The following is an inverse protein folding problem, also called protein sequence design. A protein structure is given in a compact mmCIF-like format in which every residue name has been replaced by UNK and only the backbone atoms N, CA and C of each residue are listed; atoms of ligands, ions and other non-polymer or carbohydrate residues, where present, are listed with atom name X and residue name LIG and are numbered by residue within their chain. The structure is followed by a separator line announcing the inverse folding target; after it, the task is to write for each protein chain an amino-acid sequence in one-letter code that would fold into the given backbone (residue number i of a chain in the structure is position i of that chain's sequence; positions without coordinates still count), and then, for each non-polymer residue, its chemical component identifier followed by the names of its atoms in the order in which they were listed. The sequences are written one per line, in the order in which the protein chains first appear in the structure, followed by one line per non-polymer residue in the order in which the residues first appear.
data_IF_942476726823
#
_entry.id   IF_942476726823
#
_cell.length_a   1.000
_cell.length_b   1.000
_cell.length_c   1.000
_cell.angle_alpha   90.00
_cell.angle_beta   90.00
_cell.angle_gamma   90.00
#
_symmetry.space_group_name_H-M   'P 1'
#
loop_
_entity.id
_entity.type
_entity.pdbx_description
1 polymer ?
#
# COMPACT_ATOMS: atom_id res chain seq x y z
N UNK A 1 -54.33 -14.10 9.07
CA UNK A 1 -54.98 -14.83 7.64
C UNK A 1 -53.74 -15.92 7.53
N UNK A 2 -53.76 -17.10 8.05
CA UNK A 2 -54.06 -17.89 7.74
C UNK A 2 -54.28 -19.03 6.14
N UNK A 3 -53.33 -19.52 5.89
CA UNK A 3 -53.44 -20.74 4.95
C UNK A 3 -52.52 -21.97 4.97
N UNK A 4 -52.55 -22.79 5.95
CA UNK A 4 -51.59 -24.11 5.49
C UNK A 4 -52.30 -25.10 4.10
N UNK A 5 -51.56 -25.68 3.74
CA UNK A 5 -51.66 -26.84 3.03
C UNK A 5 -50.49 -27.74 2.85
N UNK A 6 -50.68 -29.04 3.60
CA UNK A 6 -49.55 -29.99 2.79
C UNK A 6 -50.57 -31.14 2.07
N UNK A 7 -49.30 -31.62 1.44
CA UNK A 7 -49.87 -33.22 1.04
C UNK A 7 -48.63 -34.01 0.95
N UNK A 8 -48.80 -34.97 1.40
CA UNK A 8 -48.04 -36.47 1.18
C UNK A 8 -48.45 -36.99 -0.46
N UNK A 9 -46.89 -37.71 -0.58
CA UNK A 9 -47.32 -38.82 -1.57
C UNK A 9 -46.25 -39.59 -1.42
N UNK A 10 -46.32 -40.48 -0.64
CA UNK A 10 -45.18 -41.84 -0.60
C UNK A 10 -45.34 -42.29 -1.82
N UNK A 11 -44.20 -43.13 -2.37
CA UNK A 11 -43.79 -43.71 -3.20
C UNK A 11 -42.91 -44.77 -2.87
N UNK A 12 -42.75 -46.25 -2.49
CA UNK A 12 -41.50 -47.09 -2.02
C UNK A 12 -41.14 -47.60 -3.81
N UNK A 13 -39.76 -47.44 -3.76
CA UNK A 13 -38.86 -47.99 -4.62
C UNK A 13 -38.18 -49.13 -4.02
N UNK A 14 -38.61 -50.19 -4.30
CA UNK A 14 -37.71 -51.86 -4.53
C UNK A 14 -36.72 -51.49 -4.27
N UNK A 15 -35.69 -52.05 -3.40
CA UNK A 15 -34.56 -52.94 -3.70
C UNK A 15 -34.09 -53.77 -4.65
N UNK A 16 -33.47 -53.08 -5.95
CA UNK A 16 -32.48 -53.81 -6.57
C UNK A 16 -31.25 -53.79 -6.69
N UNK A 17 -31.34 -55.31 -5.83
CA UNK A 17 -29.78 -56.11 -5.22
C UNK A 17 -28.71 -55.74 -6.98
N UNK A 18 -28.06 -55.02 -6.49
CA UNK A 18 -27.01 -54.41 -7.42
C UNK A 18 -25.69 -55.83 -6.93
N UNK A 19 -25.19 -56.40 -7.79
CA UNK A 19 -23.67 -57.35 -7.93
C UNK A 19 -22.64 -57.05 -7.57
N UNK A 20 -22.15 -57.29 -6.25
CA UNK A 20 -20.70 -56.62 -6.55
C UNK A 20 -19.79 -56.43 -7.28
N UNK A 21 -18.94 -55.09 -7.46
CA UNK A 21 -18.49 -54.83 -7.98
C UNK A 21 -16.68 -55.07 -6.97
N UNK A 22 -15.93 -55.81 -8.09
CA UNK A 22 -14.76 -56.81 -7.09
C UNK A 22 -13.66 -54.94 -6.69
N UNK A 23 -14.01 -55.37 -5.70
CA UNK A 23 -12.52 -54.67 -4.33
C UNK A 23 -11.47 -54.10 -5.13
N UNK A 24 -10.65 -53.34 -5.38
CA UNK A 24 -9.53 -53.29 -6.01
C UNK A 24 -8.61 -53.89 -5.36
N UNK A 25 -7.68 -54.30 -5.25
CA UNK A 25 -6.91 -55.26 -4.73
C UNK A 25 -5.61 -54.36 -4.27
N UNK A 26 -5.09 -54.11 -2.23
CA UNK A 26 -4.36 -53.39 -2.49
C UNK A 26 -3.13 -53.66 -3.52
N UNK A 27 -2.38 -52.41 -4.07
CA UNK A 27 -1.30 -52.80 -4.46
C UNK A 27 0.13 -52.63 -3.98
N UNK A 28 -0.04 -53.02 -2.59
CA UNK A 28 0.80 -53.47 -1.67
C UNK A 28 1.88 -54.97 -2.03
N UNK A 29 1.57 -55.72 -2.72
CA UNK A 29 2.43 -57.03 -2.71
C UNK A 29 2.84 -57.23 -4.03
N UNK A 30 3.34 -56.08 -4.82
CA UNK A 30 4.57 -56.20 -5.51
C UNK A 30 5.77 -55.68 -5.83
N UNK A 31 6.42 -55.35 -4.94
CA UNK A 31 7.64 -54.69 -4.34
C UNK A 31 8.15 -55.29 -3.01
N UNK A 32 7.94 -56.19 -2.77
CA UNK A 32 8.22 -57.25 -1.74
C UNK A 32 9.35 -58.52 -2.21
N UNK A 33 9.55 -58.63 -3.57
CA UNK A 33 10.57 -60.33 -3.87
C UNK A 33 11.14 -59.12 -5.14
N UNK A 34 11.55 -58.79 -5.26
CA UNK A 34 12.80 -57.84 -5.44
C UNK A 34 13.62 -58.36 -4.41
N UNK A 35 14.26 -59.08 -4.02
CA UNK A 35 15.52 -59.14 -3.24
C UNK A 35 16.42 -58.94 -3.75
N UNK A 36 16.49 -57.19 -3.90
CA UNK A 36 17.67 -56.47 -4.07
C UNK A 36 18.73 -56.94 -2.77
N UNK A 37 19.06 -57.75 -2.82
CA UNK A 37 20.96 -57.73 -1.91
C UNK A 37 21.71 -56.38 -1.80
N UNK A 38 21.58 -55.39 -1.44
CA UNK A 38 22.42 -53.89 -1.65
C UNK A 38 22.84 -53.92 -0.98
N UNK A 39 23.78 -55.25 -0.53
CA UNK A 39 24.98 -54.81 0.52
C UNK A 39 26.23 -54.27 -0.99
N UNK A 40 26.41 -52.93 -0.65
CA UNK A 40 27.02 -52.28 -1.59
C UNK A 40 28.46 -53.32 -1.10
N UNK A 41 29.09 -53.69 -2.72
CA UNK A 41 30.64 -53.95 -2.40
C UNK A 41 31.28 -53.13 -1.89
N UNK A 42 32.20 -53.66 -0.98
CA UNK A 42 33.05 -52.90 -0.33
C UNK A 42 33.93 -51.80 -0.94
N UNK A 43 34.15 -52.06 -1.69
CA UNK A 43 34.99 -50.85 -3.16
C UNK A 43 33.66 -49.53 -3.34
N UNK A 44 32.71 -50.17 -3.59
CA UNK A 44 31.26 -49.41 -4.32
C UNK A 44 30.91 -48.24 -3.00
N UNK A 45 30.95 -48.99 -1.63
CA UNK A 45 30.51 -48.40 -0.41
C UNK A 45 31.89 -47.22 0.04
N UNK A 46 33.42 -47.43 -0.52
CA UNK A 46 34.63 -46.56 -0.18
C UNK A 46 34.52 -45.42 -1.06
N UNK A 47 33.98 -45.71 -2.29
CA UNK A 47 33.57 -44.88 -3.56
C UNK A 47 32.87 -43.95 -3.03
N UNK A 48 31.45 -44.22 -2.85
CA UNK A 48 30.25 -43.55 -2.41
C UNK A 48 30.50 -42.45 -1.40
N UNK A 49 31.47 -43.15 -0.47
CA UNK A 49 31.46 -42.68 0.57
C UNK A 49 32.57 -41.43 0.65
N UNK A 50 33.39 -41.48 -0.74
CA UNK A 50 34.25 -40.43 -0.61
C UNK A 50 33.67 -39.65 -1.99
N UNK A 51 32.76 -39.64 -2.55
CA UNK A 51 31.70 -38.85 -3.59
C UNK A 51 31.23 -37.72 -2.31
N UNK A 52 30.50 -38.84 -1.09
CA UNK A 52 29.74 -37.96 -0.15
C UNK A 52 30.62 -37.28 0.54
N UNK A 53 31.87 -37.32 0.74
CA UNK A 53 32.96 -36.32 1.17
C UNK A 53 33.17 -35.03 0.64
N UNK A 54 33.42 -35.34 -0.64
CA UNK A 54 33.34 -34.44 -1.66
C UNK A 54 32.46 -33.52 -1.88
N UNK A 55 31.37 -33.88 -1.62
CA UNK A 55 30.19 -32.88 -1.94
C UNK A 55 30.36 -32.32 -0.68
N UNK A 56 30.14 -32.64 0.31
CA UNK A 56 29.99 -31.99 1.90
C UNK A 56 31.15 -31.07 1.45
N UNK A 57 32.12 -31.36 0.73
CA UNK A 57 32.70 -29.84 0.73
C UNK A 57 32.38 -29.14 -0.22
N UNK A 58 32.29 -29.57 -0.77
CA UNK A 58 31.71 -28.53 -2.33
C UNK A 58 30.19 -27.62 -1.99
N UNK A 59 29.42 -28.46 -0.67
CA UNK A 59 28.16 -27.52 -0.51
C UNK A 59 28.95 -26.96 0.68
N UNK A 60 30.21 -27.16 1.61
CA UNK A 60 30.37 -25.72 2.91
C UNK A 60 30.92 -24.85 1.47
N UNK A 61 31.78 -24.63 0.46
CA UNK A 61 31.91 -23.81 -0.20
C UNK A 61 30.66 -23.19 -0.95
N UNK A 62 29.70 -23.80 -1.24
CA UNK A 62 28.91 -23.39 -1.58
C UNK A 62 27.76 -22.63 -0.94
N UNK A 63 27.70 -22.93 0.34
CA UNK A 63 27.15 -22.72 1.74
C UNK A 63 27.40 -21.01 1.87
N UNK A 64 29.08 -21.30 1.73
CA UNK A 64 29.58 -19.61 1.87
C UNK A 64 29.35 -18.63 0.86
N UNK A 65 28.72 -19.15 -0.33
CA UNK A 65 28.36 -18.46 -1.42
C UNK A 65 26.53 -17.79 -1.37
N UNK A 66 26.29 -19.30 -0.69
CA UNK A 66 24.92 -18.57 0.02
C UNK A 66 24.28 -17.66 0.40
N UNK A 67 25.81 -17.97 2.03
CA UNK A 67 25.85 -16.76 2.92
C UNK A 67 26.02 -15.39 2.39
N UNK A 68 26.63 -15.40 1.46
CA UNK A 68 27.53 -13.98 0.56
C UNK A 68 26.48 -13.54 -0.11
N UNK A 69 25.46 -14.61 -0.73
CA UNK A 69 24.41 -13.95 -1.43
C UNK A 69 23.06 -13.28 -0.34
N UNK A 70 22.94 -14.02 0.75
CA UNK A 70 21.93 -13.90 1.64
C UNK A 70 22.52 -12.11 2.44
N UNK A 71 23.94 -11.99 2.55
CA UNK A 71 24.58 -10.67 3.01
C UNK A 71 24.45 -9.43 1.92
N UNK A 72 24.42 -10.05 0.57
CA UNK A 72 23.89 -8.97 -0.80
C UNK A 72 22.33 -8.94 -0.94
N UNK A 73 21.86 -10.12 -0.22
CA UNK A 73 20.11 -9.67 -0.42
C UNK A 73 19.58 -8.52 0.53
N UNK A 74 20.21 -8.78 1.86
CA UNK A 74 20.12 -7.91 2.69
C UNK A 74 20.45 -6.33 2.47
N UNK A 75 21.05 -6.11 1.88
CA UNK A 75 21.76 -4.97 1.77
C UNK A 75 20.78 -4.57 0.24
N UNK A 76 20.51 -5.10 -0.75
CA UNK A 76 19.91 -4.68 -1.46
C UNK A 76 18.80 -4.11 -1.04
N UNK A 77 17.83 -4.65 0.22
CA UNK A 77 16.31 -5.40 0.68
C UNK A 77 16.60 -3.60 1.55
N UNK A 78 17.44 -3.56 2.34
CA UNK A 78 17.63 -1.87 2.92
C UNK A 78 17.72 -0.77 1.80
N UNK A 79 18.56 -0.92 0.58
CA UNK A 79 18.07 -0.04 -0.30
C UNK A 79 17.16 0.11 -0.98
N UNK A 80 16.53 -0.81 -0.73
CA UNK A 80 14.93 -1.02 -1.72
C UNK A 80 14.18 -0.38 -0.87
N UNK A 81 14.03 -0.89 0.69
CA UNK A 81 13.33 0.10 1.60
C UNK A 81 13.81 1.76 1.44
N UNK A 82 14.97 2.23 1.42
CA UNK A 82 15.25 3.66 1.70
C UNK A 82 14.58 4.51 0.34
N UNK A 83 14.47 3.82 -0.94
CA UNK A 83 13.99 4.08 -1.82
C UNK A 83 12.14 4.19 -2.20
N UNK A 84 12.05 3.15 -1.18
CA UNK A 84 10.51 3.34 -1.24
C UNK A 84 9.90 4.25 -0.40
N UNK A 85 10.61 4.51 0.65
CA UNK A 85 9.95 5.92 1.47
C UNK A 85 10.61 7.16 0.66
N UNK A 86 11.84 7.32 -0.12
CA UNK A 86 12.06 8.37 -1.20
C UNK A 86 10.82 8.72 -2.09
N UNK A 87 10.80 7.44 -2.50
CA UNK A 87 9.17 7.48 -3.79
C UNK A 87 7.88 8.28 -3.15
N UNK A 88 7.66 7.44 -1.50
CA UNK A 88 6.28 7.82 -1.04
C UNK A 88 6.27 8.91 -0.58
N UNK A 89 7.26 9.33 0.27
CA UNK A 89 7.64 10.71 0.36
C UNK A 89 7.35 11.91 -1.08
N UNK A 90 8.31 11.58 -1.97
CA UNK A 90 7.54 12.27 -2.98
C UNK A 90 6.34 12.60 -3.81
N UNK A 91 5.88 11.32 -3.54
CA UNK A 91 4.25 11.33 -3.76
C UNK A 91 3.42 12.00 -3.12
N UNK A 92 3.81 12.42 -1.61
CA UNK A 92 2.75 12.63 -0.97
C UNK A 92 3.34 14.07 -1.02
N UNK A 93 4.48 14.68 -0.83
CA UNK A 93 4.58 16.08 -1.82
C UNK A 93 3.65 16.12 -3.02
N UNK A 94 3.74 15.42 -4.17
CA UNK A 94 3.29 16.11 -5.02
C UNK A 94 1.57 15.69 -5.15
N UNK A 95 0.81 15.25 -4.02
CA UNK A 95 -0.64 14.92 -3.87
C UNK A 95 -0.72 16.37 -3.10
N UNK A 96 0.23 16.56 -1.79
CA UNK A 96 -0.27 18.07 -1.08
C UNK A 96 -0.34 19.07 -2.14
N UNK A 97 1.06 19.59 -3.05
CA UNK A 97 1.60 20.18 -4.04
C UNK A 97 -0.27 20.51 -4.64
N UNK A 98 -0.64 19.48 -5.29
CA UNK A 98 -1.52 19.60 -6.67
C UNK A 98 -2.88 19.74 -5.84
N UNK A 99 -3.29 19.69 -4.62
CA UNK A 99 -4.23 20.24 -4.00
C UNK A 99 -4.51 21.24 -3.83
N UNK A 100 -3.35 22.04 -3.22
CA UNK A 100 -2.75 23.33 -2.75
C UNK A 100 -3.43 24.80 -4.21
N UNK A 101 -2.85 23.57 -5.33
CA UNK A 101 -2.76 24.41 -6.44
C UNK A 101 -4.49 24.64 -6.92
N UNK A 102 -5.05 23.28 -6.97
CA UNK A 102 -6.54 23.49 -7.02
C UNK A 102 -7.76 24.57 -6.10
N UNK A 103 -6.86 24.19 -4.97
CA UNK A 103 -7.37 25.12 -3.65
C UNK A 103 -7.11 25.98 -4.37
N UNK A 104 -6.14 27.14 -4.74
CA UNK A 104 -5.82 28.64 -4.61
C UNK A 104 -6.48 29.21 -6.08
N UNK A 105 -6.18 27.78 -7.53
CA UNK A 105 -7.37 28.04 -8.25
C UNK A 105 -8.62 28.53 -8.41
N UNK A 106 -9.49 27.55 -7.28
CA UNK A 106 -10.99 27.15 -7.11
C UNK A 106 -11.30 28.75 -6.52
N UNK A 107 -10.27 29.68 -5.52
CA UNK A 107 -10.20 30.70 -4.73
C UNK A 107 -9.80 31.50 -5.61
N UNK A 108 -9.17 31.71 -6.69
CA UNK A 108 -8.94 32.84 -7.34
C UNK A 108 -10.24 32.99 -8.23
N UNK A 109 -11.11 31.39 -8.94
CA UNK A 109 -12.23 31.42 -9.31
C UNK A 109 -13.02 32.11 -9.05
N UNK A 110 -13.20 31.72 -7.76
CA UNK A 110 -14.40 32.58 -6.60
C UNK A 110 -14.05 33.75 -6.56
N UNK A 111 -12.92 34.45 -6.40
CA UNK A 111 -12.79 35.53 -6.38
C UNK A 111 -12.79 36.70 -7.46
N UNK A 112 -12.17 35.95 -8.87
CA UNK A 112 -12.82 36.39 -10.19
C UNK A 112 -14.30 37.01 -10.26
N UNK A 113 -14.97 35.82 -10.26
CA UNK A 113 -16.52 35.69 -10.07
C UNK A 113 -17.25 37.05 -9.36
N UNK A 114 -16.29 37.36 -8.05
CA UNK A 114 -17.07 38.21 -7.40
C UNK A 114 -16.18 39.92 -7.83
N UNK A 115 -15.32 39.79 -8.17
CA UNK A 115 -15.09 40.97 -8.86
C UNK A 115 -15.50 41.03 -10.47
N UNK A 116 -16.13 40.90 -10.79
CA UNK A 116 -16.84 40.47 -12.06
C UNK A 116 -17.90 41.62 -11.78
N UNK A 117 -18.77 40.54 -10.10
CA UNK A 117 -19.80 41.29 -10.10
C UNK A 117 -19.82 42.87 -9.60
N UNK A 118 -19.01 42.80 -8.68
CA UNK A 118 -18.72 43.94 -8.90
C UNK A 118 -18.12 45.70 -9.35
N UNK A 119 -17.57 44.78 -10.39
CA UNK A 119 -17.27 46.02 -11.80
C UNK A 119 -18.58 46.08 -12.50
N UNK A 120 -19.43 44.99 -12.52
CA UNK A 120 -20.67 45.04 -13.13
C UNK A 120 -21.90 45.94 -12.63
N UNK A 121 -21.79 46.36 -11.07
CA UNK A 121 -22.65 46.79 -10.33
C UNK A 121 -22.00 48.20 -10.57
N UNK A 122 -20.81 48.82 -10.45
CA UNK A 122 -19.97 49.63 -10.41
C UNK A 122 -19.70 50.98 -12.43
N UNK A 123 -20.67 49.69 -12.78
CA UNK A 123 -20.70 49.99 -14.21
C UNK A 123 -21.59 50.65 -14.73
N UNK A 124 -22.92 49.53 -14.34
CA UNK A 124 -24.19 49.96 -14.13
C UNK A 124 -24.75 51.29 -13.40
N UNK A 125 -24.03 51.92 -12.72
CA UNK A 125 -24.10 52.93 -11.95
C UNK A 125 -23.19 54.03 -12.79
N UNK A 126 -22.32 53.84 -12.73
CA UNK A 126 -21.93 55.18 -13.88
C UNK A 126 -22.67 55.47 -15.43
N UNK A 127 -22.85 54.04 -15.89
CA UNK A 127 -23.64 54.16 -17.42
C UNK A 127 -24.92 54.90 -16.59
N UNK A 128 -25.73 54.91 -15.87
CA UNK A 128 -27.08 55.19 -15.03
C UNK A 128 -26.64 56.95 -14.78
N UNK A 129 -25.42 57.35 -14.12
CA UNK A 129 -24.99 58.39 -14.04
C UNK A 129 -24.69 59.11 -15.55
N UNK A 130 -23.84 58.53 -16.23
CA UNK A 130 -23.20 59.33 -17.27
C UNK A 130 -24.75 59.71 -18.65
N UNK A 131 -25.66 58.84 -18.60
CA UNK A 131 -26.73 58.98 -19.59
C UNK A 131 -27.79 59.90 -18.89
N UNK A 132 -27.14 60.59 -17.97
CA UNK A 132 -28.25 61.68 -16.93
C UNK A 132 -29.55 61.44 -16.58
N UNK A 133 -30.06 60.27 -16.12
CA UNK A 133 -30.54 59.56 -15.49
C UNK A 133 -30.76 59.84 -14.18
N UNK A 134 -29.69 60.04 -13.06
CA UNK A 134 -29.45 59.70 -11.86
C UNK A 134 -29.08 61.53 -11.84
N UNK A 135 -28.50 62.48 -12.14
CA UNK A 135 -28.04 63.66 -11.78
C UNK A 135 -29.05 64.63 -12.02
N UNK A 136 -30.09 64.44 -12.69
CA UNK A 136 -31.06 65.82 -12.95
C UNK A 136 -32.00 65.26 -11.66
N UNK A 137 -32.75 64.02 -11.87
CA UNK A 137 -33.45 63.41 -10.74
C UNK A 137 -32.84 63.37 -9.16
N UNK A 138 -31.68 63.47 -9.06
CA UNK A 138 -31.42 63.30 -7.71
C UNK A 138 -30.80 64.73 -7.41
N UNK A 139 -30.87 65.77 -8.38
CA UNK A 139 -30.87 67.49 -8.43
C UNK A 139 -32.31 67.79 -8.26
N UNK A 140 -33.15 67.37 -8.58
CA UNK A 140 -34.23 67.63 -8.61
C UNK A 140 -35.22 67.47 -7.19
N UNK A 141 -34.75 66.06 -6.73
CA UNK A 141 -34.76 65.31 -5.96
C UNK A 141 -34.79 66.27 -4.25
N UNK A 142 -32.89 67.05 -4.66
CA UNK A 142 -32.49 67.89 -4.18
C UNK A 142 -32.44 69.25 -3.75
N UNK A 143 -33.21 69.21 -5.12
CA UNK A 143 -34.15 71.23 -4.98
C UNK A 143 -35.24 70.87 -4.36
N UNK A 144 -35.62 69.77 -4.20
CA UNK A 144 -37.13 69.98 -3.55
C UNK A 144 -37.22 69.82 -2.45
N UNK A 145 -36.10 68.59 -1.76
CA UNK A 145 -35.46 68.52 -0.70
C UNK A 145 -35.26 69.88 0.13
N UNK A 146 -34.45 71.17 -0.08
CA UNK A 146 -34.04 72.17 -0.38
C UNK A 146 -35.18 73.04 0.18
N UNK A 147 -36.60 73.24 -0.69
CA UNK A 147 -37.79 73.87 -0.49
C UNK A 147 -38.34 72.98 0.49
N UNK A 148 -38.63 72.23 1.01
CA UNK A 148 -38.87 71.85 2.03
C UNK A 148 -39.29 72.35 3.50
N UNK A 149 -39.83 72.54 4.66
CA UNK A 149 -39.32 72.43 5.70
C UNK A 149 -38.47 72.03 6.24
N UNK A 150 -37.83 72.23 7.21
CA UNK A 150 -36.07 71.86 8.03
C UNK A 150 -37.25 70.66 8.67
N UNK A 151 -38.21 70.37 8.99
CA UNK A 151 -38.93 69.60 9.80
C UNK A 151 -39.03 68.00 9.29
N UNK A 152 -39.53 68.08 7.87
CA UNK A 152 -39.59 67.11 7.13
C UNK A 152 -38.53 67.06 5.70
N UNK A 153 -37.67 67.21 5.91
CA UNK A 153 -36.55 67.31 4.64
C UNK A 153 -35.88 65.99 5.20
N UNK A 154 -35.87 64.57 5.09
CA UNK A 154 -35.05 63.49 4.89
C UNK A 154 -33.69 64.73 4.65
N UNK A 155 -32.33 63.94 5.09
CA UNK A 155 -30.96 64.71 4.92
C UNK A 155 -30.68 64.39 3.57
N UNK A 156 -31.03 65.10 2.20
CA UNK A 156 -30.63 64.63 0.91
C UNK A 156 -28.98 64.55 0.63
N UNK A 157 -28.37 65.85 1.55
CA UNK A 157 -27.05 65.28 1.31
C UNK A 157 -26.39 64.71 1.84
N UNK A 158 -27.12 64.14 2.92
CA UNK A 158 -26.28 62.78 3.40
C UNK A 158 -26.81 61.58 3.11
N UNK A 159 -27.67 61.45 2.12
CA UNK A 159 -28.16 60.42 1.70
C UNK A 159 -27.16 60.56 0.08
N UNK A 160 -27.22 60.99 -0.71
CA UNK A 160 -26.12 61.82 -1.73
C UNK A 160 -24.21 61.15 -1.15
N UNK A 161 -24.14 62.18 -0.08
CA UNK A 161 -22.81 61.14 0.90
C UNK A 161 -22.54 59.94 1.21
N UNK A 162 -23.63 59.24 1.34
CA UNK A 162 -23.90 57.92 1.96
C UNK A 162 -23.47 57.01 0.48
N UNK A 163 -24.02 57.42 -0.25
CA UNK A 163 -24.01 57.01 -1.97
C UNK A 163 -23.09 56.70 -2.49
N UNK A 164 -22.10 58.01 -2.57
CA UNK A 164 -20.81 58.30 -2.64
C UNK A 164 -20.17 57.42 -2.26
N UNK A 165 -20.18 57.49 -1.02
CA UNK A 165 -19.32 56.35 0.34
C UNK A 165 -19.21 54.81 0.23
N UNK A 166 -20.72 54.43 -0.27
CA UNK A 166 -20.74 53.20 -1.07
C UNK A 166 -19.93 52.96 -2.13
N UNK A 167 -19.48 54.22 -3.29
CA UNK A 167 -19.24 53.59 -4.91
C UNK A 167 -17.66 53.69 -4.09
N UNK A 168 -17.14 54.89 -3.61
CA UNK A 168 -15.90 55.02 -3.09
C UNK A 168 -15.45 53.53 -2.47
N UNK A 169 -16.13 52.80 -1.59
CA UNK A 169 -15.44 51.61 -0.70
C UNK A 169 -15.85 50.52 -1.52
N UNK A 170 -16.36 50.36 -2.96
CA UNK A 170 -16.91 49.65 -4.30
C UNK A 170 -15.64 49.24 -5.08
N UNK A 171 -14.95 50.64 -4.82
CA UNK A 171 -13.61 51.06 -5.94
C UNK A 171 -12.48 50.21 -5.07
N UNK A 172 -12.53 50.69 -4.08
CA UNK A 172 -11.53 50.03 -3.33
C UNK A 172 -11.56 48.69 -3.08
N UNK A 173 -12.49 48.00 -2.90
CA UNK A 173 -13.21 46.57 -2.45
C UNK A 173 -12.11 45.74 -4.37
N UNK A 174 -12.58 46.81 -5.29
CA UNK A 174 -12.21 46.44 -6.25
C UNK A 174 -10.62 46.06 -6.66
N UNK A 175 -9.90 46.91 -6.10
CA UNK A 175 -8.74 47.38 -5.85
C UNK A 175 -7.80 46.16 -4.92
N UNK A 176 -8.47 45.95 -3.66
CA UNK A 176 -8.12 45.00 -3.05
C UNK A 176 -8.09 43.42 -3.38
N UNK A 177 -9.29 43.44 -3.91
CA UNK A 177 -9.65 42.14 -4.12
C UNK A 177 -8.74 41.55 -5.96
N UNK A 178 -8.41 42.65 -6.66
CA UNK A 178 -7.31 42.53 -7.39
C UNK A 178 -5.78 42.13 -6.85
N UNK A 179 -5.60 42.64 -5.79
CA UNK A 179 -4.07 42.76 -5.40
C UNK A 179 -4.29 41.27 -4.71
N UNK A 180 -5.35 40.40 -4.42
CA UNK A 180 -5.47 39.32 -3.58
C UNK A 180 -5.28 38.64 -4.57
N UNK A 181 -6.09 38.63 -5.90
CA UNK A 181 -6.06 37.59 -6.69
C UNK A 181 -4.28 37.97 -7.59
N UNK A 182 -3.81 38.42 -7.42
CA UNK A 182 -2.68 38.52 -8.17
C UNK A 182 -1.83 37.23 -7.32
N UNK A 183 -2.11 37.51 -5.70
CA UNK A 183 -1.37 36.43 -4.88
C UNK A 183 -1.61 35.48 -4.67
N UNK A 184 -3.00 34.92 -5.08
CA UNK A 184 -3.62 33.82 -5.41
C UNK A 184 -2.92 32.79 -6.43
N UNK A 185 -3.32 33.91 -7.43
CA UNK A 185 -2.69 33.33 -8.91
C UNK A 185 -0.95 33.00 -8.44
N UNK A 186 -0.38 33.26 -8.24
CA UNK A 186 0.77 33.18 -7.95
C UNK A 186 1.51 31.95 -6.87
N UNK A 187 0.51 31.83 -5.76
CA UNK A 187 0.34 30.61 -5.45
C UNK A 187 0.27 29.20 -6.12
N UNK A 188 -1.09 29.38 -6.90
CA UNK A 188 -1.30 28.49 -7.27
C UNK A 188 0.04 27.75 -8.37
N UNK A 189 0.51 29.19 -9.58
CA UNK A 189 1.48 28.76 -9.82
C UNK A 189 3.10 28.43 -9.39
N UNK A 190 3.20 28.55 -8.27
CA UNK A 190 3.91 28.24 -6.89
C UNK A 190 3.82 26.78 -6.81
N UNK A 191 2.53 26.38 -6.93
CA UNK A 191 2.27 24.73 -5.65
C UNK A 191 2.10 24.08 -7.24
N UNK A 192 1.45 24.30 -8.06
CA UNK A 192 1.71 23.45 -9.70
C UNK A 192 3.55 23.25 -9.78
N UNK A 193 4.24 24.21 -9.70
CA UNK A 193 5.83 23.98 -9.94
C UNK A 193 6.35 22.80 -8.82
N UNK A 194 5.86 23.15 -7.60
CA UNK A 194 6.17 22.41 -6.61
C UNK A 194 5.77 20.97 -6.90
N UNK A 195 4.10 20.52 -7.66
CA UNK A 195 3.88 19.40 -8.08
C UNK A 195 4.69 18.79 -8.75
N UNK A 196 4.95 19.41 -10.17
CA UNK A 196 5.78 18.91 -11.02
C UNK A 196 7.39 18.15 -10.54
N UNK A 197 7.78 19.41 -9.46
CA UNK A 197 9.40 19.12 -8.97
C UNK A 197 8.92 17.45 -8.61
N UNK A 198 8.57 17.61 -7.38
CA UNK A 198 7.91 16.21 -6.46
C UNK A 198 7.49 15.17 -7.69
N UNK A 199 6.87 15.59 -8.57
CA UNK A 199 6.63 13.95 -9.59
C UNK A 199 7.97 13.87 -10.17
N UNK A 200 8.71 14.84 -10.55
CA UNK A 200 9.98 14.12 -11.20
C UNK A 200 11.22 13.43 -10.24
N UNK A 201 10.91 14.20 -8.83
CA UNK A 201 11.68 13.09 -7.69
C UNK A 201 10.86 11.75 -7.91
N UNK A 202 9.38 11.77 -7.48
CA UNK A 202 8.98 10.03 -7.49
C UNK A 202 9.35 9.27 -8.89
N UNK A 203 9.32 9.92 -10.09
CA UNK A 203 9.75 9.24 -10.80
C UNK A 203 10.96 9.01 -10.80
N UNK A 204 12.17 9.48 -10.68
CA UNK A 204 13.29 8.99 -10.06
C UNK A 204 13.41 8.12 -9.25
N UNK A 205 12.85 8.41 -8.21
CA UNK A 205 13.15 7.35 -7.14
C UNK A 205 12.93 6.04 -7.29
N UNK A 206 11.32 5.94 -8.26
CA UNK A 206 10.75 4.69 -8.90
C UNK A 206 11.91 3.86 -10.00
N UNK A 207 12.59 4.73 -10.77
CA UNK A 207 13.54 3.59 -11.23
C UNK A 207 14.68 3.41 -10.73
N UNK A 208 15.21 4.20 -9.47
CA UNK A 208 16.20 3.49 -8.95
C UNK A 208 15.76 2.61 -8.10
N UNK A 209 14.57 2.25 -7.78
CA UNK A 209 14.36 1.06 -7.00
C UNK A 209 13.70 -0.02 -8.10
N UNK A 210 13.09 0.21 -8.97
CA UNK A 210 13.09 -1.15 -10.28
C UNK A 210 14.46 -1.36 -10.16
N UNK A 211 15.36 -0.76 -10.23
CA UNK A 211 16.73 -1.36 -10.51
C UNK A 211 17.26 -1.99 -9.42
N UNK A 212 16.92 -1.65 -8.49
CA UNK A 212 17.62 -2.72 -7.03
C UNK A 212 16.69 -3.55 -7.11
N UNK A 213 14.99 -3.57 -7.37
CA UNK A 213 14.47 -4.83 -7.24
C UNK A 213 14.83 -5.86 -8.33
N UNK A 214 14.91 -5.73 -9.11
CA UNK A 214 15.47 -6.53 -10.33
C UNK A 214 16.76 -6.67 -10.12
N UNK A 215 17.71 -6.13 -9.57
CA UNK A 215 19.01 -6.81 -8.58
C UNK A 215 18.75 -7.83 -7.83
N UNK A 216 17.81 -7.89 -7.09
CA UNK A 216 17.15 -8.25 -5.91
C UNK A 216 16.82 -10.08 -6.10
N UNK A 217 15.75 -9.63 -7.52
CA UNK A 217 15.52 -10.99 -7.95
C UNK A 217 16.48 -12.14 -8.51
N UNK A 218 16.87 -11.18 -9.25
CA UNK A 218 18.08 -12.05 -9.82
C UNK A 218 19.15 -12.79 -8.85
N UNK A 219 19.72 -11.54 -7.84
CA UNK A 219 20.02 -12.62 -6.57
C UNK A 219 19.38 -13.85 -5.82
N UNK A 220 18.18 -13.59 -5.62
CA UNK A 220 17.19 -14.87 -5.06
C UNK A 220 17.13 -15.98 -6.28
N UNK A 221 17.19 -15.57 -7.01
CA UNK A 221 17.09 -16.75 -8.61
C UNK A 221 18.38 -17.38 -8.35
N UNK A 222 19.01 -17.02 -8.69
CA UNK A 222 20.88 -17.07 -8.44
C UNK A 222 20.57 -18.48 -7.70
N UNK A 223 19.94 -18.08 -6.09
CA UNK A 223 20.36 -18.47 -5.13
C UNK A 223 19.48 -19.99 -4.66
N UNK A 224 18.59 -19.69 -5.20
CA UNK A 224 17.79 -20.70 -5.27
C UNK A 224 17.92 -21.63 -6.33
N UNK A 225 18.72 -21.48 -7.06
CA UNK A 225 19.16 -22.81 -8.95
C UNK A 225 20.82 -23.44 -7.76
N UNK A 226 21.42 -22.45 -7.07
CA UNK A 226 22.32 -23.35 -6.30
C UNK A 226 21.45 -24.63 -5.37
N UNK A 227 20.75 -23.97 -4.70
CA UNK A 227 20.10 -24.79 -3.65
C UNK A 227 19.21 -26.15 -3.78
N UNK A 228 18.63 -25.97 -5.19
CA UNK A 228 17.91 -27.04 -6.14
C UNK A 228 18.62 -27.81 -6.40
N UNK A 229 20.14 -27.51 -6.70
CA UNK A 229 21.02 -28.04 -7.61
C UNK A 229 21.63 -28.96 -6.40
N UNK A 230 22.37 -28.29 -5.68
CA UNK A 230 22.13 -29.31 -4.00
C UNK A 230 21.61 -30.63 -3.37
N UNK A 231 20.02 -30.20 -3.33
CA UNK A 231 18.91 -31.01 -3.34
C UNK A 231 19.10 -31.96 -4.10
N UNK A 232 19.58 -32.00 -5.60
CA UNK A 232 19.34 -32.99 -6.50
C UNK A 232 20.15 -34.15 -6.48
N UNK A 233 21.56 -33.58 -6.25
CA UNK A 233 22.81 -33.92 -6.22
C UNK A 233 23.18 -34.72 -4.73
N UNK A 234 22.54 -34.59 -3.55
CA UNK A 234 22.75 -35.26 -2.08
C UNK A 234 21.62 -36.59 -2.15
N UNK A 235 20.57 -35.57 -2.78
CA UNK A 235 19.83 -36.99 -2.40
C UNK A 235 19.55 -38.25 -2.44
N UNK A 236 20.16 -38.85 -4.09
CA UNK A 236 20.34 -40.06 -4.18
C UNK A 236 21.58 -41.08 -3.49
N UNK A 237 22.39 -39.88 -3.23
CA UNK A 237 24.06 -40.21 -2.46
C UNK A 237 23.25 -40.72 -1.03
N UNK A 238 22.61 -39.90 -0.35
CA UNK A 238 21.54 -39.89 1.15
C UNK A 238 20.96 -41.54 1.00
N UNK A 239 20.33 -41.03 0.43
CA UNK A 239 19.33 -42.67 0.03
C UNK A 239 20.58 -44.05 0.07
N UNK A 240 21.29 -44.18 -1.17
CA UNK A 240 22.17 -45.24 -0.92
C UNK A 240 23.04 -45.41 0.14
N UNK A 241 23.62 -44.27 0.92
CA UNK A 241 24.67 -44.84 2.23
C UNK A 241 23.32 -44.92 3.49
N UNK A 242 22.06 -44.23 3.21
CA UNK A 242 21.45 -44.54 4.47
C UNK A 242 20.98 -46.60 4.09
N UNK A 243 20.67 -46.78 3.05
CA UNK A 243 20.69 -48.17 2.83
C UNK A 243 22.08 -49.11 3.85
N UNK A 244 23.09 -48.39 3.71
CA UNK A 244 24.35 -48.91 4.01
C UNK A 244 24.32 -49.47 5.78
N UNK A 245 24.65 -50.32 6.21
CA UNK A 245 24.79 -50.46 8.02
C UNK A 245 26.02 -50.01 7.87
N UNK A 246 27.29 -49.45 7.45
CA UNK A 246 28.14 -48.85 7.64
C UNK A 246 28.31 -47.33 8.38
N UNK A 247 28.59 -47.27 9.50
CA UNK A 247 28.78 -46.13 10.60
C UNK A 247 29.05 -44.93 9.95
N UNK A 248 30.27 -45.00 9.30
CA UNK A 248 30.64 -44.27 8.13
C UNK A 248 29.86 -43.57 7.57
N UNK A 249 29.60 -44.37 6.53
CA UNK A 249 28.73 -43.63 6.05
C UNK A 249 27.11 -43.00 6.76
N UNK A 250 26.41 -43.63 7.48
CA UNK A 250 25.63 -42.70 8.01
C UNK A 250 25.71 -41.97 9.14
N UNK A 251 27.07 -41.68 9.14
CA UNK A 251 28.19 -39.78 9.87
C UNK A 251 28.03 -38.97 8.72
N UNK A 252 28.69 -39.19 7.80
CA UNK A 252 28.66 -38.57 6.24
C UNK A 252 27.33 -38.11 5.87
N UNK A 253 26.46 -38.52 6.15
CA UNK A 253 24.95 -38.78 5.56
C UNK A 253 24.37 -37.58 6.97
N UNK A 254 24.77 -37.70 7.77
CA UNK A 254 24.16 -36.60 8.62
C UNK A 254 24.53 -35.27 8.60
N UNK A 255 25.72 -35.26 8.01
CA UNK A 255 26.60 -34.21 8.04
C UNK A 255 25.94 -33.21 6.65
N UNK A 256 25.51 -34.35 5.35
CA UNK A 256 25.25 -33.76 4.04
C UNK A 256 23.91 -33.26 4.35
N UNK A 257 22.94 -33.87 5.06
CA UNK A 257 21.70 -33.70 5.54
C UNK A 257 21.70 -32.32 6.16
N UNK A 258 22.80 -32.07 7.51
CA UNK A 258 23.02 -30.46 8.23
C UNK A 258 23.48 -29.68 6.86
N UNK A 259 24.02 -30.21 6.23
CA UNK A 259 24.44 -29.23 5.49
C UNK A 259 23.40 -28.36 4.24
N UNK A 260 22.08 -29.22 3.93
CA UNK A 260 21.00 -29.02 3.48
C UNK A 260 20.43 -27.89 3.75
N UNK A 261 19.89 -27.64 5.53
CA UNK A 261 19.46 -26.89 6.27
C UNK A 261 19.60 -25.82 5.94
N UNK A 262 19.32 -24.71 4.46
CA UNK A 262 19.30 -23.69 4.39
C UNK A 262 18.10 -23.27 4.21
N UNK A 263 17.40 -21.85 4.68
CA UNK A 263 16.41 -21.56 4.46
C UNK A 263 16.10 -21.58 2.79
N UNK A 264 14.68 -21.76 2.49
CA UNK A 264 14.10 -22.03 1.73
C UNK A 264 13.70 -20.30 0.99
N UNK A 265 14.11 -19.97 0.31
CA UNK A 265 13.70 -18.66 -0.45
C UNK A 265 12.58 -17.81 -1.11
N UNK A 266 11.68 -18.36 -1.21
CA UNK A 266 10.30 -18.04 -2.30
C UNK A 266 10.06 -16.75 -3.06
N UNK A 267 10.22 -16.71 -4.00
CA UNK A 267 8.94 -15.59 -4.72
C UNK A 267 8.40 -16.15 -5.86
N UNK A 268 6.62 -16.13 -5.75
CA UNK A 268 6.09 -16.66 -6.84
C UNK A 268 4.39 -15.70 -6.36
N UNK A 269 4.29 -14.27 -6.75
CA UNK A 269 3.35 -13.81 -6.93
C UNK A 269 2.04 -13.61 -8.01
N UNK A 270 1.44 -14.46 -8.36
CA UNK A 270 -0.18 -13.63 -8.84
C UNK A 270 -1.15 -13.39 -8.04
N UNK A 271 -1.36 -11.91 -7.35
CA UNK A 271 -2.60 -12.16 -6.98
C UNK A 271 -3.54 -11.49 -7.73
N UNK A 272 -4.74 -11.95 -7.65
CA UNK A 272 -5.76 -11.30 -8.03
C UNK A 272 -5.88 -10.26 -8.24
N UNK A 273 -6.13 -9.31 -9.16
CA UNK A 273 -6.50 -8.19 -8.95
C UNK A 273 -7.90 -7.99 -8.37
N UNK A 274 -8.05 -6.98 -7.75
CA UNK A 274 -9.32 -6.67 -7.29
C UNK A 274 -9.91 -5.50 -7.88
N UNK A 275 -11.43 -6.05 -8.12
CA UNK A 275 -11.74 -4.70 -9.07
C UNK A 275 -12.41 -3.05 -7.97
N UNK A 276 -11.27 -2.83 -6.97
CA UNK A 276 -11.93 -2.04 -6.15
C UNK A 276 -11.53 -0.35 -6.84
N UNK A 277 -12.13 0.44 -6.58
CA UNK A 277 -12.21 1.77 -6.62
C UNK A 277 -10.42 2.67 -5.90
N UNK A 278 -9.84 3.09 -7.42
CA UNK A 278 -8.31 3.78 -6.74
C UNK A 278 -8.47 5.38 -7.01
N UNK A 279 -9.65 5.90 -6.53
CA UNK A 279 -9.54 7.45 -6.20
C UNK A 279 -9.06 7.63 -4.95
N UNK A 280 -8.65 9.12 -4.83
CA UNK A 280 -8.03 9.83 -3.75
C UNK A 280 -9.60 9.60 -3.22
N UNK A 281 -9.69 9.29 -1.70
CA UNK A 281 -10.69 9.56 -0.67
C UNK A 281 -9.79 10.45 0.58
N UNK A 282 -10.34 11.44 1.30
CA UNK A 282 -10.13 11.86 2.58
C UNK A 282 -9.61 10.98 3.67
N UNK A 283 -8.67 11.28 4.44
CA UNK A 283 -7.82 10.08 5.05
C UNK A 283 -9.14 9.49 6.27
N UNK A 284 -9.25 7.99 6.55
CA UNK A 284 -9.97 7.88 7.26
C UNK A 284 -11.51 7.53 6.59
N UNK A 285 -11.81 7.98 5.31
CA UNK A 285 -13.47 8.35 4.46
C UNK A 285 -13.46 7.24 3.46
N UNK A 286 -12.59 6.08 2.88
CA UNK A 286 -12.83 4.96 1.74
C UNK A 286 -13.83 4.54 2.35
N UNK A 287 -14.40 4.22 1.52
CA UNK A 287 -16.10 3.82 1.54
C UNK A 287 -15.52 1.79 1.22
N UNK A 288 -16.09 1.35 2.10
CA UNK A 288 -16.34 -0.41 2.11
C UNK A 288 -16.17 -0.63 0.62
N UNK A 289 -16.98 -0.34 -0.52
CA UNK A 289 -16.93 -1.34 -1.61
C UNK A 289 -15.65 -0.72 -2.50
N UNK A 290 -14.96 0.10 -1.94
CA UNK A 290 -13.25 0.96 -3.04
C UNK A 290 -12.39 0.18 -2.17
N UNK A 291 -12.57 -0.63 -1.31
CA UNK A 291 -11.52 -0.76 -0.18
C UNK A 291 -11.12 -2.80 -1.11
N UNK A 292 -10.50 -3.76 -0.68
CA UNK A 292 -10.35 -5.34 -1.60
C UNK A 292 -9.85 -6.13 -0.12
N UNK A 293 -10.20 -6.80 0.10
CA UNK A 293 -10.13 -8.08 1.25
C UNK A 293 -8.66 -8.61 0.91
N UNK A 294 -8.16 -8.94 2.35
CA UNK A 294 -7.10 -9.76 2.07
C UNK A 294 -6.75 -11.10 2.34
N UNK A 295 -5.83 -11.62 1.50
CA UNK A 295 -5.47 -13.14 1.18
C UNK A 295 -5.04 -13.48 2.78
N UNK A 296 -5.91 -13.96 3.46
CA UNK A 296 -5.37 -15.31 4.55
C UNK A 296 -5.93 -14.23 5.99
N UNK A 297 -6.55 -12.60 6.04
CA UNK A 297 -6.74 -11.94 6.52
C UNK A 297 -8.22 -11.96 6.72
N UNK A 298 -9.40 -12.72 7.00
CA UNK A 298 -10.96 -12.12 7.04
C UNK A 298 -11.27 -10.94 8.03
N UNK A 299 -12.33 -10.01 7.42
CA UNK A 299 -12.51 -8.55 8.13
C UNK A 299 -11.23 -7.70 8.12
N UNK A 300 -10.38 -7.60 6.89
CA UNK A 300 -9.02 -6.72 6.63
C UNK A 300 -9.34 -6.84 5.30
N UNK A 301 -8.96 -4.94 5.27
CA UNK A 301 -9.25 -4.68 3.69
C UNK A 301 -7.96 -3.61 3.90
N UNK A 302 -7.80 -2.99 2.22
CA UNK A 302 -6.89 -1.98 1.48
C UNK A 302 -7.48 -1.56 0.81
N UNK A 303 -6.44 -0.22 0.21
CA UNK A 303 -7.12 0.37 -1.39
C UNK A 303 -6.02 -0.85 -2.16
N UNK A 304 -7.24 -0.68 -3.66
CA UNK A 304 -7.22 -1.79 -4.60
C UNK A 304 -5.34 -2.36 -4.90
N UNK A 305 -4.51 -1.62 -5.07
CA UNK A 305 -3.03 -1.55 -5.39
C UNK A 305 -2.58 -1.89 -4.25
N UNK A 306 -2.58 -1.42 -2.72
CA UNK A 306 -2.00 -1.80 -1.64
C UNK A 306 -2.55 -3.54 -1.39
N UNK A 307 -3.85 -3.83 -1.81
CA UNK A 307 -4.39 -5.54 -1.29
C UNK A 307 -3.86 -6.14 -2.46
N UNK A 308 -3.70 -6.02 -3.55
CA UNK A 308 -3.25 -7.01 -4.53
C UNK A 308 -1.73 -6.83 -4.39
N UNK A 309 -0.89 -5.87 -3.84
CA UNK A 309 0.46 -6.31 -3.59
C UNK A 309 0.48 -6.85 -2.41
N UNK A 310 -0.07 -6.56 -1.15
CA UNK A 310 -0.22 -8.04 0.28
C UNK A 310 -0.75 -9.32 -0.33
N UNK A 311 -1.65 -9.20 -0.75
CA UNK A 311 -2.06 -10.85 -1.19
C UNK A 311 -1.21 -11.25 -2.10
N UNK A 312 -0.31 -10.96 -2.90
CA UNK A 312 0.82 -11.59 -3.86
C UNK A 312 2.05 -12.04 -2.33
N UNK A 313 2.35 -10.79 -1.98
CA UNK A 313 3.41 -11.02 -0.59
C UNK A 313 2.77 -12.28 0.89
N UNK A 314 1.56 -11.96 0.73
CA UNK A 314 0.99 -13.25 1.87
C UNK A 314 0.90 -14.50 1.10
N UNK A 315 0.54 -14.79 -0.45
CA UNK A 315 0.68 -16.00 -0.75
C UNK A 315 2.27 -16.49 -0.84
N UNK A 316 3.02 -15.49 -1.42
CA UNK A 316 4.21 -15.91 -1.11
C UNK A 316 5.14 -16.72 0.25
N UNK A 317 4.61 -15.91 1.27
CA UNK A 317 4.76 -16.07 2.54
C UNK A 317 3.98 -17.44 3.00
N UNK A 318 3.03 -17.34 2.63
CA UNK A 318 2.31 -19.40 2.95
C UNK A 318 3.10 -20.17 2.54
N UNK A 319 3.14 -20.06 0.96
CA UNK A 319 4.30 -20.87 0.08
C UNK A 319 5.38 -21.20 1.24
N UNK A 320 5.81 -20.74 1.80
CA UNK A 320 7.33 -20.63 2.54
C UNK A 320 6.94 -21.22 4.25
N UNK A 321 5.62 -20.60 4.59
CA UNK A 321 5.74 -20.81 6.22
C UNK A 321 4.82 -21.42 6.36
N UNK A 322 3.89 -22.17 5.25
CA UNK A 322 2.68 -22.61 5.78
C UNK A 322 1.26 -22.09 5.82
N UNK A 323 1.79 -20.91 5.95
CA UNK A 323 0.47 -20.17 6.55
C UNK A 323 1.05 -18.56 6.19
N UNK A 324 -0.34 -18.11 5.90
CA UNK A 324 -0.35 -17.14 5.49
C UNK A 324 -0.27 -15.61 6.40
N UNK A 325 0.11 -14.63 5.58
CA UNK A 325 0.54 -13.44 6.79
C UNK A 325 -0.75 -12.83 7.76
N UNK A 326 -0.14 -12.59 9.35
CA UNK A 326 -1.22 -12.63 9.85
C UNK A 326 -1.16 -11.13 9.90
N UNK A 327 -2.83 -10.66 9.87
CA UNK A 327 -2.99 -9.12 9.80
C UNK A 327 -3.51 -8.97 11.34
N UNK A 328 -3.09 -8.05 11.93
CA UNK A 328 -4.17 -7.30 13.25
C UNK A 328 -4.59 -6.01 12.70
N UNK A 329 -4.13 -5.28 12.03
CA UNK A 329 -4.82 -3.64 11.62
C UNK A 329 -4.51 -3.69 10.24
N UNK A 330 -5.51 -3.37 9.39
CA UNK A 330 -5.32 -3.00 7.58
C UNK A 330 -5.66 -0.71 7.73
N UNK A 331 -6.60 -0.87 6.47
CA UNK A 331 -7.87 0.46 6.96
C UNK A 331 -8.60 0.44 8.05
N UNK A 332 -8.43 1.86 8.23
CA UNK A 332 -8.73 2.43 9.63
C UNK A 332 -9.61 3.73 9.56
N UNK A 333 -10.55 3.20 9.54
CA UNK A 333 -11.84 4.88 9.79
C UNK A 333 -11.45 5.90 10.18
N UNK A 334 -11.88 6.85 10.24
CA UNK A 334 -11.60 8.21 10.88
C UNK A 334 -12.07 8.26 12.24
N UNK A 335 -13.01 7.01 12.42
CA UNK A 335 -14.02 6.82 13.88
C UNK A 335 -12.82 5.84 14.36
N UNK A 336 -12.55 5.41 13.94
CA UNK A 336 -11.14 4.18 14.94
C UNK A 336 -10.02 4.79 14.80
N UNK A 337 -9.98 5.73 14.06
CA UNK A 337 -8.22 6.76 14.51
C UNK A 337 -8.74 7.36 15.85
N UNK A 338 -9.89 7.94 15.45
CA UNK A 338 -10.24 8.62 17.12
C UNK A 338 -10.25 8.01 18.65
N UNK A 339 -10.71 6.74 18.22
CA UNK A 339 -11.19 5.44 19.09
C UNK A 339 -9.47 4.87 19.80
N UNK A 340 -8.87 4.33 18.56
CA UNK A 340 -7.40 4.57 18.76
C UNK A 340 -6.11 5.53 19.34
N UNK A 341 -6.39 6.81 19.13
CA UNK A 341 -5.94 8.16 19.54
C UNK A 341 -6.42 8.19 20.92
N UNK A 342 -7.77 7.93 21.52
CA UNK A 342 -8.27 8.42 22.74
C UNK A 342 -7.36 6.93 23.58
N UNK A 343 -7.01 5.67 22.69
CA UNK A 343 -6.59 4.83 23.64
C UNK A 343 -5.16 4.71 24.49
N UNK A 344 -4.42 4.97 22.69
CA UNK A 344 -2.93 4.88 22.74
C UNK A 344 -2.67 5.81 23.06
N UNK A 345 -2.78 7.45 23.10
CA UNK A 345 -2.24 8.62 23.46
C UNK A 345 -1.22 9.22 22.05
N UNK A 346 -0.66 9.42 22.79
CA UNK A 346 1.19 9.66 21.68
C UNK A 346 1.69 9.23 20.77
N UNK A 347 1.14 7.22 21.17
CA UNK A 347 1.63 6.13 20.30
C UNK A 347 1.20 6.08 18.99
N UNK A 348 -0.43 7.17 18.68
CA UNK A 348 -1.25 6.79 17.73
C UNK A 348 -1.22 8.41 16.95
N UNK A 349 -1.28 8.32 15.55
CA UNK A 349 -1.54 9.60 14.94
C UNK A 349 -2.66 10.38 15.24
N UNK A 350 -2.34 11.67 14.82
CA UNK A 350 -3.35 12.27 14.64
C UNK A 350 -4.54 11.66 13.99
N UNK A 351 -5.94 11.73 14.22
CA UNK A 351 -6.78 11.37 13.47
C UNK A 351 -6.22 12.26 12.04
N UNK A 352 -6.99 11.59 10.97
CA UNK A 352 -6.76 11.94 9.74
C UNK A 352 -5.61 11.88 8.97
N UNK A 353 -4.40 11.82 9.92
CA UNK A 353 -3.11 11.54 9.56
C UNK A 353 -2.46 10.17 9.16
N UNK A 354 -3.31 9.15 9.67
CA UNK A 354 -2.88 7.82 9.59
C UNK A 354 -3.03 7.31 8.41
N UNK A 355 -1.29 6.71 8.13
CA UNK A 355 -1.38 6.04 6.83
C UNK A 355 -2.51 4.61 6.84
N UNK A 356 -2.89 3.81 7.78
CA UNK A 356 -4.08 3.03 7.88
C UNK A 356 -5.04 3.88 7.22
N UNK A 357 -6.04 5.59 7.54
CA UNK A 357 -6.51 5.79 7.03
C UNK A 357 -6.72 6.17 5.30
N UNK A 358 -5.58 5.68 4.82
CA UNK A 358 -5.52 6.28 3.37
C UNK A 358 -5.08 4.54 3.09
N UNK A 359 -6.05 3.71 3.96
CA UNK A 359 -5.35 1.83 3.27
C UNK A 359 -4.46 1.47 2.60
N UNK A 360 -3.22 1.77 3.25
CA UNK A 360 -1.45 1.72 2.62
C UNK A 360 -1.02 1.58 3.84
N UNK A 361 -0.92 1.18 4.94
CA UNK A 361 -0.44 0.54 5.63
C UNK A 361 -1.05 -0.66 6.78
N UNK A 362 -0.35 -1.65 7.29
CA UNK A 362 -0.30 -2.60 7.75
C UNK A 362 -0.03 -3.01 9.20
N UNK A 363 -0.80 -3.25 10.19
CA UNK A 363 -0.07 -4.26 11.18
C UNK A 363 -0.17 -5.76 11.78
N UNK A 364 1.32 -6.13 11.47
CA UNK A 364 0.98 -7.71 11.37
C UNK A 364 1.50 -8.51 12.32
N UNK A 365 1.00 -9.70 12.50
CA UNK A 365 1.38 -10.76 13.55
C UNK A 365 2.21 -11.45 13.35
N UNK A 366 2.26 -12.96 14.08
CA UNK A 366 2.82 -14.49 13.12
C UNK A 366 3.86 -14.02 13.53
N UNK A 367 4.63 -13.71 14.62
CA UNK A 367 6.50 -13.36 14.91
C UNK A 367 7.05 -12.25 14.10
N UNK A 368 5.98 -11.29 13.19
CA UNK A 368 6.28 -10.45 12.30
C UNK A 368 6.70 -8.75 13.58
N UNK A 369 5.75 -8.82 14.85
CA UNK A 369 6.14 -7.70 15.10
C UNK A 369 7.31 -8.36 16.36
N UNK A 370 8.14 -8.67 15.75
CA UNK A 370 9.55 -9.00 16.75
C UNK A 370 10.39 -8.48 16.30
N UNK A 371 11.38 -7.70 16.44
CA UNK A 371 12.73 -7.59 15.63
C UNK A 371 13.40 -8.93 15.73
N UNK A 372 14.17 -9.24 14.58
CA UNK A 372 15.26 -10.18 14.24
C UNK A 372 14.50 -11.72 14.30
N UNK A 373 12.74 -11.84 14.75
CA UNK A 373 12.60 -13.12 14.26
C UNK A 373 12.51 -13.33 12.77
N UNK A 374 12.52 -14.87 12.69
CA UNK A 374 12.73 -15.54 11.29
C UNK A 374 11.38 -15.06 10.37
N UNK A 375 10.42 -14.13 10.80
CA UNK A 375 9.27 -14.32 10.17
C UNK A 375 9.33 -12.39 9.90
N UNK A 376 9.51 -11.85 10.64
CA UNK A 376 9.99 -10.60 10.73
C UNK A 376 11.25 -10.43 9.80
N UNK A 377 12.46 -10.57 9.28
CA UNK A 377 13.68 -11.18 8.69
C UNK A 377 13.12 -11.44 7.11
N UNK A 378 12.47 -12.13 7.46
CA UNK A 378 11.22 -12.41 5.82
C UNK A 378 10.69 -11.80 5.40
N UNK A 379 10.32 -10.78 5.77
CA UNK A 379 9.23 -9.33 5.77
C UNK A 379 10.19 -8.75 5.07
N UNK A 380 11.61 -8.42 5.98
CA UNK A 380 12.91 -6.92 5.45
C UNK A 380 13.43 -7.64 4.37
N UNK A 381 13.46 -9.14 4.00
CA UNK A 381 13.90 -9.56 2.73
C UNK A 381 13.02 -9.23 1.74
N UNK A 382 11.53 -9.42 1.35
CA UNK A 382 10.28 -9.86 0.52
C UNK A 382 9.20 -8.55 0.44
N UNK A 383 9.15 -8.26 1.39
CA UNK A 383 8.18 -7.10 1.09
C UNK A 383 8.27 -6.12 0.57
N UNK A 384 9.84 -5.63 -0.28
CA UNK A 384 9.79 -4.37 -1.19
C UNK A 384 9.70 -4.88 -2.39
N UNK A 385 9.88 -6.29 -2.94
CA UNK A 385 9.51 -7.00 -3.69
C UNK A 385 8.36 -6.71 -4.54
N UNK A 386 7.20 -6.53 -3.41
CA UNK A 386 6.08 -6.24 -3.29
C UNK A 386 5.39 -4.66 -3.02
N UNK A 387 6.14 -3.85 -3.11
CA UNK A 387 6.34 -2.73 -2.59
C UNK A 387 6.37 -2.24 -1.05
N UNK A 388 6.19 -3.39 -0.58
CA UNK A 388 6.02 -2.86 1.29
C UNK A 388 7.13 -2.50 1.64
N UNK A 389 7.13 -1.52 2.60
CA UNK A 389 8.61 -1.29 3.31
C UNK A 389 8.19 -0.87 4.66
N UNK A 390 8.98 -1.54 5.67
CA UNK A 390 9.30 -0.81 6.87
C UNK A 390 10.00 0.71 7.01
N UNK A 391 8.84 1.35 7.11
CA UNK A 391 9.39 2.75 7.75
C UNK A 391 10.60 2.98 8.50
N UNK A 392 11.70 3.94 8.39
CA UNK A 392 12.74 4.33 9.22
C UNK A 392 12.48 4.80 10.93
N UNK A 393 11.21 5.23 10.73
CA UNK A 393 10.92 5.67 12.04
C UNK A 393 10.29 4.31 12.87
N UNK A 394 9.90 3.48 12.01
CA UNK A 394 9.17 2.65 12.83
C UNK A 394 10.69 0.91 13.32
N UNK A 395 11.38 0.90 12.76
CA UNK A 395 12.98 0.48 12.93
C UNK A 395 13.35 0.56 14.11
N UNK A 396 14.46 -0.83 14.73
CA UNK A 396 14.99 -0.47 15.50
C UNK A 396 15.28 0.54 16.42
N UNK A 397 15.96 1.47 15.61
CA UNK A 397 16.47 3.04 16.44
C UNK A 397 15.89 4.14 15.81
N UNK A 398 14.45 3.73 15.45
CA UNK A 398 13.50 4.45 15.05
C UNK A 398 13.23 5.57 15.96
N UNK A 399 12.14 6.95 16.13
CA UNK A 399 11.57 7.58 17.28
C UNK A 399 10.58 6.68 17.67
N UNK A 400 9.99 5.75 17.01
CA UNK A 400 8.72 4.99 17.60
C UNK A 400 8.53 3.84 16.90
N UNK A 401 9.49 2.82 17.36
CA UNK A 401 9.92 1.11 16.58
C UNK A 401 8.53 0.54 17.16
N UNK A 402 7.85 0.10 15.96
CA UNK A 402 7.15 -1.20 15.85
C UNK A 402 7.42 -1.75 14.47
N UNK A 403 7.83 -2.97 15.29
CA UNK A 403 8.21 -4.36 14.37
C UNK A 403 7.16 -4.62 13.23
N UNK A 404 5.99 -4.65 13.69
CA UNK A 404 5.07 -4.86 13.54
C UNK A 404 3.79 -3.74 11.95
N UNK A 405 4.52 -3.12 12.24
CA UNK A 405 3.55 -1.54 10.85
C UNK A 405 4.84 -1.70 9.72
N UNK A 406 3.91 -2.01 8.76
CA UNK A 406 4.27 -1.83 7.20
C UNK A 406 3.28 -1.20 6.39
N UNK A 407 3.79 -0.09 5.43
CA UNK A 407 3.35 1.04 4.59
C UNK A 407 3.71 0.07 3.19
N UNK A 408 2.68 0.78 2.55
CA UNK A 408 2.59 0.66 0.79
C UNK A 408 3.62 1.75 0.46
N UNK A 409 4.13 1.84 -0.57
CA UNK A 409 4.45 3.16 -1.38
C UNK A 409 3.51 2.92 -2.54
N UNK A 410 3.01 2.58 -2.88
CA UNK A 410 2.00 3.42 -4.15
C UNK A 410 2.52 2.78 -5.69
#
# INVERSE_FOLDING_TARGET
MLLTCAVLGGTTATAASAKGRPSPAPASRALSDAGVDSSLDPAQLRSQIAEASRLRDELTASNAKIAAATTRLERLSLQANQLLQEYARARAAEREARAEADRNLKLFEEMNAQASDDRRAVGAWAFHVYTGGGSIADLTAMFEALSMPASEASDPVAHLAYLSDQKVHALERIQSLAAEQRGVALKAVEARSAATVAALAAADARKRLDAVIARQRRELESTRALHAEQVRRVGPISGLLLGSENSHALEVTRELRRALKLPELFVDGSANACDGDERDYPNGHIPARALCPLHGAPGHSLRPGAAAAFNALSKAYEKDAGVPLCVTDSYRSLVEQVSVKASRGKWAATPGTSEHGLGMALDLCGGIQSFGSPAHLWMRQNAPLYGWYHPAWAGPGGSLPEPWHWEYAG
#
